data_IF_406182085814
#
_entry.id   IF_406182085814
#
_cell.length_a   1.000
_cell.length_b   1.000
_cell.length_c   1.000
_cell.angle_alpha   90.00
_cell.angle_beta   90.00
_cell.angle_gamma   90.00
#
_symmetry.space_group_name_H-M   'P 1'
#
loop_
_entity.id
_entity.type
_entity.pdbx_description
1 polymer ?
#
# COMPACT_ATOMS: atom_id res chain seq x y z
N UNK A 1 -4.04 -16.70 9.64
CA UNK A 1 -4.74 -15.46 7.87
C UNK A 1 -3.13 -14.84 7.56
N UNK A 2 -3.50 -14.38 6.20
CA UNK A 2 -2.22 -13.83 5.46
C UNK A 2 -2.34 -12.06 5.57
N UNK A 3 -1.67 -11.78 5.54
CA UNK A 3 -1.11 -10.41 5.73
C UNK A 3 -0.27 -10.15 4.53
N UNK A 4 -0.45 -9.26 3.21
CA UNK A 4 0.40 -8.69 2.42
C UNK A 4 0.54 -7.14 2.01
N UNK A 5 1.96 -6.48 2.48
CA UNK A 5 2.15 -5.37 2.30
C UNK A 5 2.63 -5.12 0.86
N UNK A 6 2.09 -3.95 0.12
CA UNK A 6 3.11 -3.69 -1.37
C UNK A 6 2.87 -2.63 -1.43
N UNK A 7 4.53 -1.64 -1.78
CA UNK A 7 5.05 -0.75 -1.78
C UNK A 7 4.98 -0.40 -3.31
N UNK A 8 3.92 -0.61 -3.99
CA UNK A 8 3.75 -0.95 -5.69
C UNK A 8 4.29 0.97 -6.35
N UNK A 9 5.32 0.25 -7.19
CA UNK A 9 5.88 1.78 -8.40
C UNK A 9 4.66 2.00 -8.61
N UNK A 10 4.86 3.36 -9.22
CA UNK A 10 3.59 3.35 -10.16
C UNK A 10 3.31 3.09 -11.16
N UNK A 11 4.64 3.56 -12.30
CA UNK A 11 5.24 3.17 -13.58
C UNK A 11 6.09 1.69 -13.39
N UNK A 12 4.99 0.84 -14.37
CA UNK A 12 4.95 -0.62 -14.46
C UNK A 12 7.16 -0.47 -14.67
N UNK A 13 7.67 -0.05 -14.87
CA UNK A 13 9.67 0.13 -15.35
C UNK A 13 9.96 -0.30 -14.11
N UNK A 14 9.66 0.05 -12.83
CA UNK A 14 9.94 0.15 -11.51
C UNK A 14 9.62 -1.09 -10.66
N UNK A 15 10.47 -1.54 -10.22
CA UNK A 15 10.31 -2.92 -9.09
C UNK A 15 9.13 -2.43 -7.91
N UNK A 16 8.27 -2.95 -7.72
CA UNK A 16 7.66 -2.91 -6.50
C UNK A 16 7.99 -3.59 -5.05
N UNK A 17 8.30 -3.31 -4.29
CA UNK A 17 8.24 -3.88 -2.77
C UNK A 17 7.18 -4.50 -1.94
N UNK A 18 7.05 -6.05 -1.77
CA UNK A 18 6.50 -6.99 -1.02
C UNK A 18 6.77 -7.69 -0.07
N UNK A 19 5.78 -7.08 1.13
CA UNK A 19 5.95 -8.65 2.46
C UNK A 19 4.73 -9.50 2.80
N UNK A 20 4.97 -10.71 2.66
CA UNK A 20 4.24 -11.49 3.22
C UNK A 20 4.30 -11.38 4.68
N UNK A 21 3.72 -11.37 5.39
CA UNK A 21 3.02 -12.05 6.53
C UNK A 21 2.05 -13.05 7.39
N UNK A 22 2.26 -13.95 7.89
CA UNK A 22 1.34 -15.16 8.54
C UNK A 22 1.05 -14.86 10.10
N UNK A 23 0.07 -14.46 10.27
CA UNK A 23 -0.42 -14.63 11.87
C UNK A 23 -1.42 -14.35 12.17
N UNK A 24 -1.94 -13.76 13.38
CA UNK A 24 -3.19 -13.61 14.13
C UNK A 24 -3.03 -12.17 15.44
N UNK A 25 -3.99 -12.37 16.27
CA UNK A 25 -4.18 -11.08 17.43
C UNK A 25 -3.34 -11.15 17.93
N UNK A 26 -2.02 -12.10 18.23
CA UNK A 26 -1.41 -12.31 19.00
C UNK A 26 0.39 -11.85 18.06
N UNK A 27 0.11 -12.12 17.00
CA UNK A 27 1.18 -11.30 16.59
C UNK A 27 1.22 -12.43 14.78
N UNK A 28 2.55 -11.56 14.20
CA UNK A 28 2.79 -12.02 12.87
C UNK A 28 3.91 -12.38 12.32
N UNK A 29 4.68 -13.37 11.67
CA UNK A 29 5.70 -13.58 11.19
C UNK A 29 5.84 -13.15 9.87
N UNK A 30 7.06 -12.44 9.47
CA UNK A 30 7.54 -11.84 8.50
C UNK A 30 8.09 -13.45 7.70
N UNK A 31 7.10 -14.68 6.51
CA UNK A 31 7.17 -15.35 5.81
C UNK A 31 8.04 -14.68 4.63
N UNK A 32 7.43 -14.66 3.80
CA UNK A 32 9.03 -13.73 2.73
C UNK A 32 8.58 -12.05 2.29
N UNK A 33 10.05 -11.62 1.99
CA UNK A 33 9.98 -10.52 1.26
C UNK A 33 10.67 -10.38 -0.21
N UNK A 34 10.14 -9.65 -1.13
CA UNK A 34 10.22 -9.63 -2.21
C UNK A 34 10.21 -8.53 -3.28
N UNK A 35 11.27 -8.28 -3.96
CA UNK A 35 11.52 -7.29 -5.09
C UNK A 35 10.58 -7.96 -6.55
N UNK A 36 9.53 -7.32 -6.98
CA UNK A 36 8.40 -8.10 -7.72
C UNK A 36 8.03 -6.87 -8.92
N UNK A 37 8.29 -7.33 -10.31
CA UNK A 37 8.32 -6.49 -11.91
C UNK A 37 6.78 -6.07 -11.82
N UNK A 38 6.33 -6.97 -12.20
CA UNK A 38 4.90 -6.97 -13.56
C UNK A 38 3.88 -6.97 -12.28
N UNK A 39 2.62 -6.40 -12.57
CA UNK A 39 0.86 -7.17 -11.77
C UNK A 39 0.75 -8.15 -12.49
N UNK A 40 1.06 -8.89 -12.80
CA UNK A 40 0.58 -10.22 -13.80
C UNK A 40 1.43 -11.35 -12.42
N UNK A 41 2.58 -10.78 -12.09
CA UNK A 41 3.65 -11.55 -11.00
C UNK A 41 2.84 -11.45 -9.59
N UNK A 42 2.35 -10.56 -9.37
CA UNK A 42 1.93 -10.11 -7.84
C UNK A 42 0.62 -10.68 -7.87
N UNK A 43 0.13 -10.63 -9.09
CA UNK A 43 -1.40 -11.71 -8.71
C UNK A 43 -1.17 -13.20 -8.89
N UNK A 44 -0.26 -13.64 -9.65
CA UNK A 44 0.18 -15.06 -9.48
C UNK A 44 0.77 -15.46 -8.33
N UNK A 45 1.57 -14.49 -7.76
CA UNK A 45 2.15 -14.53 -6.00
C UNK A 45 0.83 -14.70 -5.58
N UNK A 46 0.15 -14.16 -5.67
CA UNK A 46 -0.94 -13.80 -4.87
C UNK A 46 -1.89 -14.97 -4.64
N UNK A 47 -2.21 -16.00 -5.69
CA UNK A 47 -2.93 -16.90 -6.22
C UNK A 47 -2.40 -18.12 -5.38
N UNK A 48 -1.27 -18.18 -5.58
CA UNK A 48 -0.10 -19.39 -5.08
C UNK A 48 0.25 -19.26 -3.74
N UNK A 49 -0.07 -18.01 -2.92
CA UNK A 49 0.18 -18.43 -1.31
C UNK A 49 -0.72 -17.95 -0.52
N UNK A 50 -2.18 -17.37 -1.35
CA UNK A 50 -2.93 -16.95 -0.31
C UNK A 50 -4.99 -16.84 -0.92
N UNK A 51 -4.42 -18.07 -1.59
CA UNK A 51 -5.59 -18.55 -2.20
C UNK A 51 -6.68 -19.35 -1.70
N UNK A 52 -6.61 -20.31 -0.74
CA UNK A 52 -6.98 -21.14 0.34
C UNK A 52 -7.52 -20.33 1.79
N UNK A 53 -6.85 -19.54 2.32
CA UNK A 53 -7.06 -18.48 2.90
C UNK A 53 -7.53 -17.24 2.99
N UNK A 54 -7.96 -16.54 4.16
CA UNK A 54 -8.29 -15.27 4.33
C UNK A 54 -7.22 -14.33 4.26
N UNK A 55 -7.09 -13.23 3.78
CA UNK A 55 -5.75 -12.57 3.41
C UNK A 55 -6.27 -10.83 3.09
N UNK A 56 -5.48 -10.28 3.90
CA UNK A 56 -5.48 -8.78 3.83
C UNK A 56 -4.38 -8.09 2.98
N UNK A 57 -4.85 -7.76 2.00
CA UNK A 57 -3.92 -6.73 0.91
C UNK A 57 -3.95 -5.36 1.43
N UNK A 58 -2.51 -4.50 2.13
CA UNK A 58 -2.75 -3.38 1.85
C UNK A 58 -1.35 -2.93 0.90
N UNK A 59 -2.03 -1.93 0.33
CA UNK A 59 -1.23 -0.67 -1.22
C UNK A 59 -0.89 0.37 -1.06
N UNK A 60 0.69 0.54 -1.10
CA UNK A 60 1.06 2.05 -0.84
C UNK A 60 1.13 2.21 -2.51
N UNK A 61 0.15 2.71 -2.83
CA UNK A 61 -0.44 3.27 -4.23
C UNK A 61 -2.10 4.32 -4.28
N UNK A 62 -2.60 4.89 -4.75
CA UNK A 62 -3.74 4.70 -5.33
C UNK A 62 -4.69 3.86 -5.83
N UNK A 63 -5.73 3.47 -5.23
CA UNK A 63 -6.11 2.04 -5.88
C UNK A 63 -7.85 2.52 -6.47
N UNK A 64 -7.97 4.05 -6.44
CA UNK A 64 -9.07 4.30 -7.34
C UNK A 64 -9.25 5.85 -7.52
N UNK A 65 -9.13 5.98 -8.74
CA UNK A 65 -8.75 7.20 -9.18
C UNK A 65 -9.30 7.85 -10.13
N UNK A 66 -10.55 8.60 -9.96
CA UNK A 66 -11.81 9.05 -10.52
C UNK A 66 -11.08 10.55 -11.14
N UNK A 67 -10.78 11.18 -10.44
CA UNK A 67 -10.42 12.31 -10.66
C UNK A 67 -9.28 12.72 -11.92
N UNK A 68 -9.61 13.65 -12.49
CA UNK A 68 -8.34 14.23 -13.73
C UNK A 68 -7.27 15.05 -12.80
N UNK A 69 -7.84 15.65 -12.68
CA UNK A 69 -7.11 16.94 -11.90
C UNK A 69 -6.84 16.76 -9.99
N UNK A 70 -5.83 17.44 -9.68
CA UNK A 70 -5.81 17.90 -8.12
C UNK A 70 -6.15 16.49 -7.12
N UNK A 71 -6.29 16.67 -5.67
CA UNK A 71 -6.50 15.67 -4.86
C UNK A 71 -7.46 14.96 -4.75
N UNK A 72 -7.69 13.30 -4.23
CA UNK A 72 -9.03 12.74 -4.20
C UNK A 72 -9.46 13.48 -2.63
N UNK A 73 -10.78 12.79 -2.30
CA UNK A 73 -11.39 13.30 -0.89
C UNK A 73 -10.42 12.19 0.03
N UNK A 74 -9.65 10.98 -0.58
CA UNK A 74 -8.52 10.63 0.83
C UNK A 74 -7.66 11.36 0.88
N UNK A 75 -6.75 11.59 0.06
CA UNK A 75 -5.66 12.18 0.31
C UNK A 75 -6.12 13.89 0.84
N UNK A 76 -7.44 14.23 1.02
CA UNK A 76 -7.97 15.74 1.80
C UNK A 76 -8.43 15.40 3.34
N UNK A 77 -8.77 14.16 3.21
CA UNK A 77 -9.13 13.63 4.69
C UNK A 77 -7.70 13.33 5.60
N UNK A 78 -7.10 12.61 4.62
CA UNK A 78 -5.56 12.15 5.04
C UNK A 78 -4.93 13.50 5.32
N UNK A 79 -4.54 14.00 5.06
CA UNK A 79 -4.02 15.83 5.03
C UNK A 79 -4.46 16.68 6.32
N UNK A 80 -5.69 16.62 6.54
CA UNK A 80 -6.39 17.02 7.52
C UNK A 80 -6.09 16.90 8.48
N UNK A 81 -5.62 15.40 8.86
CA UNK A 81 -5.64 14.58 10.42
C UNK A 81 -4.07 14.73 10.23
N UNK A 82 -3.24 14.25 9.50
CA UNK A 82 -1.87 13.77 8.98
C UNK A 82 -0.92 15.39 8.93
N UNK A 83 -1.08 16.18 8.29
CA UNK A 83 -0.48 17.53 8.16
C UNK A 83 0.04 17.74 9.39
N UNK A 84 0.08 17.84 10.72
CA UNK A 84 0.52 18.36 11.54
C UNK A 84 1.92 17.19 12.63
N UNK A 85 1.96 15.84 11.72
CA UNK A 85 3.07 15.24 11.74
C UNK A 85 3.93 15.08 10.74
N UNK A 86 3.88 15.98 9.62
CA UNK A 86 4.18 16.05 8.41
C UNK A 86 4.00 15.11 7.90
N UNK A 87 3.27 14.04 8.05
CA UNK A 87 2.33 12.74 7.20
C UNK A 87 1.74 12.97 6.06
N UNK A 88 1.51 13.70 5.40
CA UNK A 88 1.15 14.71 4.21
C UNK A 88 1.43 13.48 2.85
N UNK A 89 -0.19 13.51 2.05
CA UNK A 89 -0.20 12.73 0.78
C UNK A 89 0.08 13.56 -0.26
N UNK A 90 0.21 13.23 -1.10
CA UNK A 90 0.51 13.47 -2.71
C UNK A 90 -0.85 13.68 -3.40
N UNK A 91 -1.30 14.76 -4.06
CA UNK A 91 -2.42 14.62 -5.05
C UNK A 91 -1.91 13.67 -5.66
N UNK A 92 -3.11 12.27 -5.60
CA UNK A 92 -3.32 11.53 -6.71
C UNK A 92 -4.48 11.92 -7.89
N UNK A 93 -4.05 11.54 -9.20
CA UNK A 93 -5.40 11.74 -10.52
C UNK A 93 -4.24 11.35 -11.71
N UNK A 94 -5.62 11.20 -12.65
CA UNK A 94 -5.15 10.54 -13.85
C UNK A 94 -3.71 11.13 -14.70
N UNK A 95 -3.78 12.41 -14.47
CA UNK A 95 -2.55 13.10 -14.71
C UNK A 95 -1.54 12.97 -14.37
N UNK A 96 -1.46 11.98 -12.82
CA UNK A 96 -0.04 11.93 -12.34
C UNK A 96 0.34 10.32 -12.77
N UNK A 97 -0.88 9.56 -12.89
CA UNK A 97 -0.88 8.09 -12.75
C UNK A 97 -1.21 7.59 -13.95
N UNK A 98 -1.82 7.99 -14.38
CA UNK A 98 -1.92 7.37 -16.25
C UNK A 98 -0.75 7.04 -16.76
N UNK A 99 -0.65 5.91 -17.21
CA UNK A 99 1.07 5.32 -18.23
C UNK A 99 -0.04 4.84 -19.43
N UNK A 100 -0.84 4.79 -20.12
CA UNK A 100 -0.60 4.63 -21.47
C UNK A 100 -2.42 4.40 -21.42
N UNK A 101 -2.98 5.33 -20.99
CA UNK A 101 -4.48 5.47 -20.47
C UNK A 101 -4.91 4.39 -19.15
N UNK A 102 -4.04 3.99 -18.23
CA UNK A 102 -4.27 2.73 -17.67
C UNK A 102 -3.08 3.50 -16.28
N UNK A 103 -4.37 3.36 -14.93
CA UNK A 103 -3.67 3.72 -13.83
C UNK A 103 -3.58 2.41 -12.87
N UNK A 104 -2.28 1.53 -12.77
CA UNK A 104 -1.76 0.48 -12.37
C UNK A 104 -2.34 0.25 -11.18
N UNK A 105 -3.22 0.75 -10.21
CA UNK A 105 -3.36 0.54 -8.81
C UNK A 105 -4.71 -0.22 -8.79
N UNK A 106 -5.67 0.72 -10.07
CA UNK A 106 -6.88 0.09 -10.65
C UNK A 106 -7.04 -1.20 -11.32
N UNK A 107 -5.63 -1.35 -12.01
CA UNK A 107 -5.81 -3.00 -12.78
C UNK A 107 -5.30 -3.94 -11.54
N UNK A 108 -4.64 -3.34 -10.85
CA UNK A 108 -4.59 -4.64 -9.62
C UNK A 108 -5.42 -5.00 -8.44
N UNK A 109 -6.34 -4.01 -8.47
CA UNK A 109 -7.68 -3.72 -7.85
C UNK A 109 -8.82 -5.03 -8.79
N UNK A 110 -9.05 -4.57 -9.50
CA UNK A 110 -9.42 -5.30 -10.91
C UNK A 110 -8.96 -7.15 -10.67
N UNK A 111 -7.66 -7.53 -10.97
CA UNK A 111 -7.40 -8.65 -11.33
C UNK A 111 -7.42 -9.39 -9.58
N UNK A 112 -7.15 -8.10 -8.05
CA UNK A 112 -7.37 -8.88 -7.26
C UNK A 112 -9.07 -9.41 -6.62
N UNK A 113 -9.71 -8.57 -7.20
CA UNK A 113 -11.25 -9.01 -7.27
C UNK A 113 -11.95 -9.90 -8.05
N UNK A 114 -11.09 -10.73 -8.80
CA UNK A 114 -11.34 -12.20 -10.14
C UNK A 114 -11.34 -12.87 -9.00
N UNK A 115 -10.46 -12.57 -8.23
CA UNK A 115 -9.93 -13.59 -7.19
C UNK A 115 -11.05 -13.78 -5.38
N UNK A 116 -11.47 -12.45 -6.23
CA UNK A 116 -12.83 -12.63 -4.65
C UNK A 116 -12.37 -11.89 -3.70
N UNK A 117 -11.36 -10.98 -3.67
CA UNK A 117 -11.04 -9.89 -3.10
C UNK A 117 -12.06 -8.65 -3.07
N UNK A 118 -12.29 -7.99 -2.24
CA UNK A 118 -13.21 -6.63 -1.81
C UNK A 118 -11.96 -5.85 -1.76
N UNK A 119 -12.05 -4.55 -2.45
CA UNK A 119 -12.05 -3.17 -1.72
C UNK A 119 -12.72 -2.75 -0.96
N UNK A 120 -12.17 -2.43 0.41
CA UNK A 120 -12.44 -2.05 1.53
C UNK A 120 -11.62 -0.63 2.23
N UNK A 121 -12.91 -0.03 3.01
CA UNK A 121 -12.35 1.40 3.45
C UNK A 121 -12.41 0.87 4.49
N UNK A 122 -12.51 -0.02 5.48
CA UNK A 122 -12.53 -0.32 7.06
C UNK A 122 -11.77 -1.81 7.14
N UNK A 123 -10.89 -2.19 8.09
CA UNK A 123 -10.28 -3.64 8.50
C UNK A 123 -11.43 -4.39 8.96
N UNK A 124 -11.92 -5.56 8.41
CA UNK A 124 -13.06 -6.70 8.95
C UNK A 124 -11.63 -7.39 9.71
N UNK A 125 -11.68 -7.60 11.01
CA UNK A 125 -11.28 -8.83 11.77
C UNK A 125 -11.63 -9.48 12.12
N UNK A 126 -12.06 -10.29 10.46
CA UNK A 126 -12.40 -11.62 10.36
C UNK A 126 -11.66 -12.40 9.87
N UNK A 127 -11.57 -13.91 10.36
CA UNK A 127 -11.11 -14.75 9.89
C UNK A 127 -11.75 -15.30 8.17
N UNK A 128 -11.31 -16.15 6.87
CA UNK A 128 -11.38 -15.73 5.97
C UNK A 128 -11.59 -14.66 4.70
N UNK A 129 -11.92 -13.31 5.39
CA UNK A 129 -11.90 -12.13 4.63
C UNK A 129 -11.38 -11.66 3.96
N UNK A 130 -11.05 -11.68 2.36
CA UNK A 130 -10.26 -11.11 1.50
C UNK A 130 -10.74 -9.83 1.12
N UNK A 131 -9.48 -8.63 1.58
CA UNK A 131 -9.68 -7.72 1.74
C UNK A 131 -8.67 -6.67 0.81
N UNK A 132 -9.04 -5.62 0.02
CA UNK A 132 -7.85 -4.60 -0.49
C UNK A 132 -7.88 -3.89 0.67
N UNK A 133 -6.75 -2.66 0.81
CA UNK A 133 -7.03 -1.82 1.43
C UNK A 133 -5.63 -0.77 0.66
N UNK A 134 -6.06 0.76 0.21
CA UNK A 134 -5.01 1.31 0.45
C UNK A 134 -4.67 2.19 1.47
N UNK A 135 -3.17 1.92 1.60
CA UNK A 135 -2.64 2.35 2.92
C UNK A 135 -1.18 3.53 2.58
N UNK A 136 -1.39 4.27 3.39
CA UNK A 136 -0.23 5.45 3.78
C UNK A 136 0.74 4.91 4.57
N UNK A 137 2.11 4.56 4.62
CA UNK A 137 2.81 4.46 4.95
C UNK A 137 3.14 5.38 5.93
N UNK A 138 3.54 6.30 5.79
CA UNK A 138 4.23 7.66 6.92
C UNK A 138 2.50 8.13 7.57
N UNK A 139 1.52 7.62 7.56
CA UNK A 139 0.20 7.95 8.43
C UNK A 139 0.01 7.23 8.93
N UNK A 140 0.08 5.92 8.35
CA UNK A 140 0.03 4.40 9.18
C UNK A 140 1.31 4.46 10.46
N UNK A 141 2.75 4.71 10.47
CA UNK A 141 3.84 4.49 11.42
C UNK A 141 3.54 5.57 12.27
N UNK A 142 2.53 6.41 11.87
CA UNK A 142 2.28 7.82 12.94
C UNK A 142 1.10 7.04 14.04
N UNK A 143 0.17 6.82 13.29
CA UNK A 143 -1.04 6.33 14.14
C UNK A 143 -0.66 5.30 14.78
N UNK A 144 0.44 3.71 14.26
CA UNK A 144 1.12 2.73 14.72
C UNK A 144 1.75 3.11 15.72
N UNK A 145 2.77 3.87 16.37
CA UNK A 145 3.83 4.09 16.88
C UNK A 145 3.62 5.11 17.67
N UNK A 146 2.60 6.32 17.66
CA UNK A 146 2.33 7.44 18.39
C UNK A 146 3.67 8.34 17.95
N UNK A 147 4.02 8.41 16.58
CA UNK A 147 5.15 9.34 16.45
C UNK A 147 4.46 10.93 16.91
N UNK A 148 5.50 11.88 17.13
CA UNK A 148 5.33 13.32 16.88
C UNK A 148 5.51 13.91 15.71
N UNK A 149 6.22 13.12 14.55
CA UNK A 149 6.45 13.20 13.15
C UNK A 149 6.45 12.29 12.14
N UNK A 150 6.64 12.31 11.19
CA UNK A 150 7.68 11.13 10.42
C UNK A 150 8.32 10.74 10.66
N UNK A 151 8.86 9.43 10.45
CA UNK A 151 10.54 8.85 10.38
C UNK A 151 10.88 9.23 8.68
N UNK A 152 11.84 9.67 8.58
CA UNK A 152 12.23 10.31 7.53
C UNK A 152 13.12 9.02 7.07
N UNK A 153 12.86 7.67 6.69
CA UNK A 153 13.28 6.46 6.69
C UNK A 153 14.02 6.26 4.60
N UNK A 154 12.87 7.07 4.17
CA UNK A 154 13.37 6.74 2.35
C UNK A 154 14.88 7.76 1.62
N UNK A 155 15.07 7.00 1.53
CA UNK A 155 16.96 7.26 0.95
C UNK A 155 16.52 8.40 -0.39
N UNK A 156 16.67 9.67 0.04
CA UNK A 156 17.15 10.59 -1.09
C UNK A 156 18.72 11.12 -1.28
N UNK A 157 18.59 11.92 -2.42
CA UNK A 157 20.18 12.71 -2.39
C UNK A 157 21.03 13.12 -1.60
N UNK A 158 20.23 13.93 -0.44
CA UNK A 158 20.10 14.70 0.80
C UNK A 158 20.26 13.97 1.95
N UNK A 159 19.89 12.96 2.13
CA UNK A 159 19.57 12.15 3.55
C UNK A 159 20.63 10.98 3.47
N UNK A 160 21.81 11.08 4.41
CA UNK A 160 23.07 9.48 4.23
C UNK A 160 22.30 8.65 5.05
N UNK A 161 22.76 7.15 5.26
CA UNK A 161 22.87 6.72 6.28
C UNK A 161 22.34 6.92 7.58
N UNK A 162 23.45 7.64 8.21
CA UNK A 162 23.79 7.66 9.22
C UNK A 162 22.57 8.79 9.81
N UNK A 163 22.59 9.65 8.98
CA UNK A 163 20.90 10.43 9.32
C UNK A 163 19.47 10.00 9.52
N UNK A 164 19.33 8.86 8.60
CA UNK A 164 17.78 8.19 9.11
C UNK A 164 18.13 6.98 9.99
N UNK A 165 19.64 6.83 10.54
CA UNK A 165 19.67 5.94 11.56
C UNK A 165 18.88 6.59 12.79
N UNK A 166 19.46 8.01 12.92
CA UNK A 166 18.78 8.91 13.82
C UNK A 166 17.23 9.24 13.90
N UNK A 167 16.77 8.44 13.17
CA UNK A 167 15.30 8.73 12.82
C UNK A 167 14.41 8.01 14.03
#
# INVERSE_FOLDING_TARGET
>A
MFFLGLDLAWSPRNRSGMALLQGGGEGAELVDLRLIEGDDEILAYVQAHVEQEGAVIAIDAPLRVQNQQGSRTAEKDLNRVFRAYQAMTHPANRQLLEYEGVVRGEVLVQGLTEMGFTLKSTIAQKEGERQILEVFPHAGMVAIFGLERILRYKAKPRRSWAERLQE
#
